data_IF_504908261912
#
_entry.id   IF_504908261912
#
_cell.length_a   1.000
_cell.length_b   1.000
_cell.length_c   1.000
_cell.angle_alpha   90.00
_cell.angle_beta   90.00
_cell.angle_gamma   90.00
#
_symmetry.space_group_name_H-M   'P 1'
#
loop_
_entity.id
_entity.type
_entity.pdbx_description
1 polymer ?
#
# COMPACT_ATOMS: atom_id res chain seq x y z
N UNK A 1 -26.79 26.08 20.23
CA UNK A 1 -25.71 25.27 19.51
C UNK A 1 -26.22 25.04 18.09
N UNK A 2 -25.73 24.95 17.06
CA UNK A 2 -25.51 24.73 15.64
C UNK A 2 -24.42 23.51 15.67
N UNK A 3 -24.94 22.26 15.22
CA UNK A 3 -23.86 21.13 14.83
C UNK A 3 -23.88 20.67 13.27
N UNK A 4 -22.62 20.97 12.93
CA UNK A 4 -21.97 20.51 11.83
C UNK A 4 -21.09 19.10 11.63
N UNK A 5 -22.32 18.30 11.18
CA UNK A 5 -21.82 17.12 10.72
C UNK A 5 -20.85 16.78 9.47
N UNK A 6 -19.60 16.26 9.46
CA UNK A 6 -18.98 16.62 8.18
C UNK A 6 -17.85 15.48 8.21
N UNK A 7 -17.65 15.09 6.57
CA UNK A 7 -16.67 13.74 6.45
C UNK A 7 -15.41 14.49 5.79
N UNK A 8 -14.49 14.46 6.01
CA UNK A 8 -13.29 15.11 5.75
C UNK A 8 -12.25 14.08 5.76
N UNK A 9 -11.62 14.50 5.20
CA UNK A 9 -10.30 13.35 5.22
C UNK A 9 -9.09 14.08 5.71
N UNK A 10 -8.48 13.53 6.59
CA UNK A 10 -6.97 13.72 7.26
C UNK A 10 -5.78 13.72 5.53
N UNK A 11 -4.57 14.67 5.86
CA UNK A 11 -4.09 14.77 4.32
C UNK A 11 -2.95 14.19 5.16
N UNK A 12 -1.85 13.47 4.43
CA UNK A 12 -0.78 13.05 4.55
C UNK A 12 0.30 13.31 5.51
N UNK A 13 -0.12 14.90 5.92
CA UNK A 13 0.42 15.83 6.86
C UNK A 13 0.03 15.19 8.78
N UNK A 14 -1.04 14.62 8.35
CA UNK A 14 -2.00 14.87 9.83
C UNK A 14 -2.98 15.31 9.72
N UNK A 15 -3.12 16.80 8.97
CA UNK A 15 -4.28 17.72 9.40
C UNK A 15 -5.09 17.94 8.98
N UNK A 16 -6.06 18.08 9.05
CA UNK A 16 -7.36 18.23 9.17
C UNK A 16 -8.31 19.36 9.31
N UNK A 17 -8.45 19.72 7.88
CA UNK A 17 -8.72 21.61 7.43
C UNK A 17 -10.40 21.95 7.46
N UNK A 18 -11.20 22.28 8.09
CA UNK A 18 -12.37 22.51 8.50
C UNK A 18 -13.10 23.72 7.95
N UNK A 19 -13.25 24.11 6.85
CA UNK A 19 -14.39 25.39 6.57
C UNK A 19 -15.27 25.59 6.94
N UNK A 20 -15.38 26.98 7.16
CA UNK A 20 -16.74 27.29 7.90
C UNK A 20 -17.36 28.21 7.24
N UNK A 21 -17.90 28.38 6.13
CA UNK A 21 -18.49 29.44 4.84
C UNK A 21 -18.61 30.45 5.44
N UNK A 22 -19.94 30.34 7.02
CA UNK A 22 -20.78 31.16 7.12
C UNK A 22 -20.12 32.22 8.56
N UNK A 23 -18.56 31.75 8.94
CA UNK A 23 -18.35 32.51 9.93
C UNK A 23 -16.95 33.05 9.47
N UNK A 24 -17.17 34.21 9.95
CA UNK A 24 -15.54 35.37 9.60
C UNK A 24 -15.35 36.41 10.68
N UNK A 25 -14.20 36.00 11.18
CA UNK A 25 -13.70 37.24 12.50
C UNK A 25 -14.68 37.40 13.19
N UNK A 26 -14.86 36.08 14.12
CA UNK A 26 -15.65 36.06 15.40
C UNK A 26 -14.76 34.69 16.08
N UNK A 27 -14.92 35.16 17.42
CA UNK A 27 -14.71 33.76 18.45
C UNK A 27 -15.47 32.75 18.11
N UNK A 28 -15.10 31.27 18.28
CA UNK A 28 -16.03 30.38 18.22
C UNK A 28 -15.60 29.02 19.27
N UNK A 29 -16.15 28.99 19.90
CA UNK A 29 -16.12 27.61 20.78
C UNK A 29 -16.50 26.10 19.85
N UNK A 30 -15.59 25.48 19.76
CA UNK A 30 -15.55 24.16 18.50
C UNK A 30 -15.23 23.38 19.71
N UNK A 31 -16.50 21.81 19.45
CA UNK A 31 -16.26 20.71 19.97
C UNK A 31 -16.18 19.96 19.00
N UNK A 32 -14.75 19.20 19.01
CA UNK A 32 -14.75 18.09 17.52
C UNK A 32 -14.77 16.75 17.98
N UNK A 33 -15.94 15.92 18.10
CA UNK A 33 -16.16 14.17 17.87
C UNK A 33 -15.48 13.60 16.53
N UNK A 34 -14.47 12.85 16.45
CA UNK A 34 -14.34 12.28 15.50
C UNK A 34 -14.58 10.38 15.33
N UNK A 35 -14.33 9.64 14.65
CA UNK A 35 -14.42 8.51 14.36
C UNK A 35 -13.47 7.86 12.98
N UNK A 36 -12.91 7.21 13.43
CA UNK A 36 -12.05 6.53 12.15
C UNK A 36 -12.97 5.39 11.03
N UNK A 37 -13.32 5.69 10.09
CA UNK A 37 -14.49 5.67 9.24
C UNK A 37 -13.62 4.15 8.09
N UNK A 38 -12.66 4.81 8.03
CA UNK A 38 -11.65 3.45 7.24
C UNK A 38 -10.29 3.75 7.63
N UNK A 39 -9.72 3.04 7.86
CA UNK A 39 -7.87 2.21 8.08
C UNK A 39 -7.95 1.64 6.73
N UNK A 40 -6.86 2.64 6.12
CA UNK A 40 -6.35 1.94 4.68
C UNK A 40 -5.40 0.30 5.26
N UNK A 41 -6.20 -0.48 5.19
CA UNK A 41 -5.50 -1.89 5.09
C UNK A 41 -4.18 -1.88 4.01
N UNK A 42 -3.47 -2.30 4.77
CA UNK A 42 -2.41 -2.51 4.03
C UNK A 42 -2.50 -3.65 2.63
N UNK A 43 -2.23 -3.12 2.03
CA UNK A 43 -1.84 -4.57 0.47
C UNK A 43 -1.64 -5.78 1.02
N UNK A 44 -2.10 -6.62 1.81
CA UNK A 44 -1.15 -7.97 2.19
C UNK A 44 -1.52 -8.97 1.09
N UNK A 45 -0.28 -9.74 0.67
CA UNK A 45 -0.14 -10.84 -0.51
C UNK A 45 -0.90 -11.51 0.39
N UNK A 46 -2.29 -12.25 -0.41
CA UNK A 46 -3.05 -13.69 0.21
C UNK A 46 -2.22 -14.74 0.45
N UNK A 47 -2.40 -15.17 1.53
CA UNK A 47 -1.62 -16.30 1.41
C UNK A 47 -1.26 -17.36 0.98
N UNK A 48 -2.36 -17.74 -0.49
CA UNK A 48 -1.81 -18.36 -1.69
C UNK A 48 -0.86 -17.70 -2.70
N UNK A 49 -0.94 -16.81 -2.84
CA UNK A 49 0.11 -15.88 -3.24
C UNK A 49 1.71 -16.21 -2.64
N UNK A 50 1.91 -16.22 -1.79
CA UNK A 50 2.82 -16.97 -0.82
C UNK A 50 3.38 -18.27 -0.81
N UNK A 51 2.44 -19.25 -0.95
CA UNK A 51 2.75 -20.58 -0.88
C UNK A 51 2.87 -21.10 -2.68
N UNK A 52 2.94 -19.99 -3.44
CA UNK A 52 3.63 -20.38 -4.86
C UNK A 52 4.74 -20.12 -5.24
N UNK A 53 5.72 -18.95 -4.31
CA UNK A 53 6.73 -18.43 -4.35
C UNK A 53 7.88 -19.40 -4.65
N UNK A 54 8.51 -20.22 -5.99
CA UNK A 54 9.86 -20.84 -5.71
C UNK A 54 8.76 -22.56 -6.41
N UNK A 55 7.79 -22.51 -6.65
CA UNK A 55 6.87 -23.54 -6.59
C UNK A 55 6.57 -23.90 -8.46
N UNK A 56 7.45 -24.82 -9.05
CA UNK A 56 7.24 -25.39 -10.33
C UNK A 56 5.88 -26.19 -10.36
N UNK A 57 4.71 -25.71 -11.23
CA UNK A 57 3.76 -26.18 -11.16
C UNK A 57 3.57 -27.01 -12.72
N UNK A 58 3.98 -27.70 -13.08
CA UNK A 58 4.13 -28.33 -13.82
C UNK A 58 5.05 -29.39 -14.30
N UNK A 59 5.54 -29.93 -15.20
CA UNK A 59 5.97 -31.70 -15.14
C UNK A 59 7.84 -31.55 -14.83
N UNK A 60 8.37 -32.13 -14.26
CA UNK A 60 9.66 -32.54 -13.33
C UNK A 60 10.22 -31.30 -14.24
N UNK A 61 11.42 -30.81 -13.31
CA UNK A 61 12.15 -30.17 -14.02
C UNK A 61 14.04 -31.00 -14.39
N UNK A 62 13.78 -31.63 -15.40
CA UNK A 62 14.81 -32.42 -15.65
C UNK A 62 16.36 -31.95 -16.50
N UNK A 63 17.27 -31.76 -15.75
CA UNK A 63 18.32 -30.90 -16.43
C UNK A 63 19.23 -31.36 -17.30
N UNK A 64 18.79 -31.34 -18.53
CA UNK A 64 19.45 -31.61 -19.94
C UNK A 64 21.18 -32.49 -18.97
N UNK A 65 22.11 -33.43 -20.15
CA UNK A 65 23.00 -33.33 -19.44
C UNK A 65 24.48 -32.56 -20.11
N UNK A 66 25.04 -32.11 -19.02
CA UNK A 66 26.44 -31.02 -19.41
C UNK A 66 27.01 -31.42 -20.68
N UNK A 67 26.38 -30.07 -21.69
CA UNK A 67 27.65 -30.53 -22.86
C UNK A 67 28.81 -30.41 -22.85
N UNK A 68 29.62 -30.71 -23.83
CA UNK A 68 31.09 -30.98 -24.09
C UNK A 68 31.79 -29.55 -23.34
N UNK A 69 33.00 -29.31 -23.01
CA UNK A 69 33.57 -28.29 -22.38
C UNK A 69 34.14 -28.01 -23.63
N UNK A 70 33.79 -26.46 -24.24
CA UNK A 70 34.49 -26.12 -25.19
C UNK A 70 36.22 -25.80 -25.32
N UNK A 71 37.25 -26.26 -26.05
CA UNK A 71 38.43 -26.00 -26.23
C UNK A 71 38.70 -24.73 -26.26
N UNK A 72 39.67 -24.30 -25.22
CA UNK A 72 39.95 -23.01 -25.20
C UNK A 72 41.32 -22.52 -26.24
N UNK A 73 40.87 -21.52 -27.07
CA UNK A 73 42.07 -21.00 -27.75
C UNK A 73 43.01 -20.35 -26.64
N UNK A 74 44.33 -20.99 -27.41
CA UNK A 74 45.43 -20.38 -26.81
C UNK A 74 45.77 -18.99 -26.92
N UNK A 75 45.72 -17.95 -26.10
CA UNK A 75 45.85 -16.16 -26.47
C UNK A 75 47.17 -15.77 -27.33
N UNK A 76 46.92 -15.72 -28.52
CA UNK A 76 48.17 -15.15 -29.23
C UNK A 76 49.06 -13.99 -28.29
#
# INVERSE_FOLDING_TARGET
MQTIQTTAQVDEKGILQIQLPEHSGEKLDILLVYQIVQKTQKRQWSQRFLSAFGAWQGEPLEREPQGEQPERNEIL
#
